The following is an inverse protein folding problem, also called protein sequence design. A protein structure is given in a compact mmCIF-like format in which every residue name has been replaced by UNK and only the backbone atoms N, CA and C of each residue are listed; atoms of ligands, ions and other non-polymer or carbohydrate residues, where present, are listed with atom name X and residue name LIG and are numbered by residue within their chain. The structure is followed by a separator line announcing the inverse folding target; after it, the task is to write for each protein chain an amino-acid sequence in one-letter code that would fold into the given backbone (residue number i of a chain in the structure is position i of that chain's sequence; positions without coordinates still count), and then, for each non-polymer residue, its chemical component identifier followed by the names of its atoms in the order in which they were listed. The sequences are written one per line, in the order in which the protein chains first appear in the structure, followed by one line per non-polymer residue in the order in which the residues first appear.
data_IF_827066811576
#
_entry.id   IF_827066811576
#
_cell.length_a   1.000
_cell.length_b   1.000
_cell.length_c   1.000
_cell.angle_alpha   90.00
_cell.angle_beta   90.00
_cell.angle_gamma   90.00
#
_symmetry.space_group_name_H-M   'P 1'
#
loop_
_entity.id
_entity.type
_entity.pdbx_description
1 polymer ?
2 non-polymer ?
3 water ?
#
# COMPACT_ATOMS: atom_id res chain seq x y z
N UNK A 1 3.76 -3.72 25.16
CA UNK A 1 4.26 -2.52 24.43
C UNK A 1 5.62 -2.74 23.75
N UNK A 2 6.69 -2.85 24.56
CA UNK A 2 8.04 -3.08 24.03
C UNK A 2 8.26 -4.46 23.39
N UNK A 3 8.51 -4.46 22.08
CA UNK A 3 8.98 -5.65 21.36
C UNK A 3 10.47 -5.84 21.63
N UNK A 4 10.96 -7.07 21.50
CA UNK A 4 12.33 -7.42 21.87
C UNK A 4 13.40 -7.07 20.86
N UNK A 5 14.47 -7.87 20.81
CA UNK A 5 15.50 -7.73 19.79
C UNK A 5 14.95 -8.38 18.53
N UNK A 6 15.54 -8.03 17.39
CA UNK A 6 15.14 -8.64 16.12
C UNK A 6 15.20 -10.16 16.21
N UNK A 7 16.25 -10.67 16.86
CA UNK A 7 16.44 -12.11 17.09
C UNK A 7 15.23 -12.74 17.79
N UNK A 8 14.70 -12.03 18.79
CA UNK A 8 13.51 -12.45 19.52
C UNK A 8 12.26 -12.42 18.66
N UNK A 9 12.20 -11.49 17.71
CA UNK A 9 11.05 -11.40 16.82
C UNK A 9 11.05 -12.54 15.80
N UNK A 10 12.22 -12.82 15.23
CA UNK A 10 12.38 -13.88 14.21
C UNK A 10 12.63 -15.26 14.81
N UNK A 11 12.58 -15.35 16.13
CA UNK A 11 12.81 -16.61 16.85
C UNK A 11 11.80 -17.71 16.51
N UNK A 12 10.63 -17.31 16.00
CA UNK A 12 9.58 -18.25 15.62
C UNK A 12 9.34 -18.40 14.11
N UNK A 13 10.14 -17.71 13.31
CA UNK A 13 10.06 -17.82 11.85
C UNK A 13 10.81 -19.06 11.37
N UNK A 14 10.19 -19.80 10.46
CA UNK A 14 10.70 -21.10 10.01
C UNK A 14 11.57 -21.06 8.74
N UNK A 15 11.65 -19.90 8.10
CA UNK A 15 12.49 -19.76 6.92
C UNK A 15 13.41 -18.53 7.04
N UNK A 16 14.11 -18.45 8.16
CA UNK A 16 15.09 -17.39 8.40
C UNK A 16 16.42 -17.86 7.83
N UNK A 17 16.95 -17.13 6.86
CA UNK A 17 18.17 -17.52 6.16
C UNK A 17 19.31 -16.63 6.62
N UNK A 18 20.48 -17.24 6.86
CA UNK A 18 21.71 -16.51 7.22
C UNK A 18 22.25 -15.70 6.03
N UNK A 19 22.49 -14.39 6.26
CA UNK A 19 23.03 -13.50 5.22
C UNK A 19 24.35 -14.00 4.65
N UNK A 20 24.41 -14.05 3.33
CA UNK A 20 25.63 -14.38 2.62
C UNK A 20 25.66 -13.62 1.31
N UNK A 21 26.40 -12.53 1.30
CA UNK A 21 26.62 -11.79 0.08
C UNK A 21 27.94 -12.23 -0.52
N UNK A 22 28.02 -12.17 -1.85
CA UNK A 22 29.24 -12.51 -2.57
C UNK A 22 29.20 -11.96 -3.98
N UNK A 23 30.35 -12.01 -4.66
CA UNK A 23 30.48 -11.46 -6.01
C UNK A 23 31.11 -12.47 -6.96
N UNK A 24 30.36 -12.82 -8.01
CA UNK A 24 30.83 -13.70 -9.07
C UNK A 24 30.93 -12.89 -10.37
N UNK A 25 32.16 -12.60 -10.81
CA UNK A 25 32.41 -11.73 -11.96
C UNK A 25 31.92 -10.29 -11.73
N UNK A 26 31.11 -9.78 -12.67
CA UNK A 26 30.60 -8.41 -12.60
C UNK A 26 29.29 -8.35 -11.81
N UNK A 27 28.87 -9.48 -11.26
CA UNK A 27 27.55 -9.60 -10.63
C UNK A 27 27.59 -9.71 -9.10
N UNK A 28 26.63 -9.06 -8.46
CA UNK A 28 26.49 -9.03 -7.00
C UNK A 28 25.31 -9.87 -6.51
N UNK A 29 25.57 -10.79 -5.58
CA UNK A 29 24.55 -11.72 -5.12
C UNK A 29 24.19 -11.54 -3.66
N UNK A 30 22.95 -11.91 -3.33
CA UNK A 30 22.51 -12.10 -1.95
C UNK A 30 21.93 -13.51 -1.87
N UNK A 31 22.68 -14.45 -1.29
CA UNK A 31 22.23 -15.83 -1.18
C UNK A 31 21.65 -16.39 -2.48
N UNK A 32 22.47 -16.42 -3.53
CA UNK A 32 22.05 -16.90 -4.87
C UNK A 32 21.08 -15.96 -5.66
N UNK A 33 20.53 -14.95 -5.00
CA UNK A 33 19.71 -13.94 -5.69
C UNK A 33 20.64 -12.90 -6.31
N UNK A 34 20.68 -12.88 -7.63
CA UNK A 34 21.52 -11.96 -8.39
C UNK A 34 20.89 -10.56 -8.44
N UNK A 35 21.67 -9.55 -8.06
CA UNK A 35 21.17 -8.17 -8.04
C UNK A 35 21.11 -7.60 -9.46
N UNK A 36 19.91 -7.26 -9.90
CA UNK A 36 19.70 -6.65 -11.23
C UNK A 36 19.68 -5.11 -11.13
N UNK A 37 18.59 -4.58 -10.57
CA UNK A 37 18.44 -3.13 -10.34
C UNK A 37 17.51 -2.93 -9.15
N UNK A 38 17.50 -1.74 -8.57
CA UNK A 38 16.52 -1.46 -7.52
C UNK A 38 15.21 -0.99 -8.16
N UNK A 39 14.10 -1.64 -7.82
CA UNK A 39 12.79 -1.30 -8.40
C UNK A 39 12.25 0.02 -7.85
N UNK A 40 12.39 0.21 -6.53
CA UNK A 40 11.93 1.42 -5.84
C UNK A 40 12.69 1.64 -4.53
N UNK A 41 13.18 2.87 -4.34
CA UNK A 41 13.85 3.29 -3.09
C UNK A 41 12.94 4.21 -2.29
N UNK A 42 12.47 3.73 -1.13
CA UNK A 42 11.57 4.52 -0.27
C UNK A 42 12.24 5.30 0.86
N UNK A 43 13.57 5.37 0.82
CA UNK A 43 14.40 5.97 1.91
C UNK A 43 14.03 5.59 3.39
N UNK A 44 13.28 4.51 3.58
CA UNK A 44 13.29 3.72 4.85
C UNK A 44 13.63 2.26 4.54
N UNK A 45 13.48 1.92 3.26
CA UNK A 45 13.79 0.61 2.72
C UNK A 45 13.93 0.74 1.22
N UNK A 46 14.68 -0.16 0.60
CA UNK A 46 14.64 -0.24 -0.84
C UNK A 46 14.14 -1.61 -1.28
N UNK A 47 13.63 -1.68 -2.49
CA UNK A 47 13.11 -2.93 -3.03
C UNK A 47 14.01 -3.27 -4.21
N UNK A 48 14.54 -4.49 -4.21
CA UNK A 48 15.53 -4.89 -5.20
C UNK A 48 14.99 -6.02 -6.07
N UNK A 49 15.07 -5.83 -7.39
CA UNK A 49 14.72 -6.89 -8.34
C UNK A 49 15.92 -7.84 -8.43
N UNK A 50 15.64 -9.13 -8.28
CA UNK A 50 16.68 -10.14 -8.34
C UNK A 50 16.31 -11.30 -9.24
N UNK A 51 17.29 -12.17 -9.46
CA UNK A 51 17.11 -13.35 -10.28
C UNK A 51 17.65 -14.58 -9.57
N UNK A 52 16.85 -15.65 -9.57
CA UNK A 52 17.29 -16.96 -9.12
C UNK A 52 16.50 -18.03 -9.86
N UNK A 53 17.23 -18.88 -10.59
CA UNK A 53 16.65 -19.95 -11.40
C UNK A 53 15.70 -19.48 -12.51
N UNK A 54 16.18 -18.54 -13.34
CA UNK A 54 15.40 -18.01 -14.46
C UNK A 54 14.05 -17.41 -14.00
N UNK A 55 13.94 -17.16 -12.70
CA UNK A 55 12.77 -16.57 -12.10
C UNK A 55 13.15 -15.24 -11.49
N UNK A 56 12.24 -14.27 -11.57
CA UNK A 56 12.46 -12.98 -10.93
C UNK A 56 11.84 -12.91 -9.54
N UNK A 57 12.58 -12.28 -8.62
CA UNK A 57 12.09 -12.02 -7.26
C UNK A 57 12.30 -10.54 -6.89
N UNK A 58 11.64 -10.10 -5.82
CA UNK A 58 11.81 -8.74 -5.30
C UNK A 58 12.15 -8.79 -3.81
N UNK A 59 13.31 -8.26 -3.46
CA UNK A 59 13.83 -8.34 -2.10
C UNK A 59 13.86 -6.98 -1.42
N UNK A 60 12.99 -6.79 -0.42
CA UNK A 60 12.93 -5.54 0.33
C UNK A 60 14.10 -5.48 1.31
N UNK A 61 14.99 -4.51 1.10
CA UNK A 61 16.13 -4.32 1.99
C UNK A 61 15.79 -3.35 3.11
N UNK A 62 16.10 -3.75 4.33
CA UNK A 62 16.08 -2.84 5.46
C UNK A 62 17.47 -2.85 6.09
N UNK A 63 17.80 -1.81 6.84
CA UNK A 63 19.10 -1.73 7.51
C UNK A 63 18.96 -1.15 8.91
N UNK A 64 19.20 -1.98 9.92
CA UNK A 64 19.12 -1.57 11.33
C UNK A 64 20.00 -0.37 11.65
N UNK A 65 21.28 -0.47 11.27
CA UNK A 65 22.26 0.57 11.59
C UNK A 65 21.94 1.93 10.96
N UNK A 66 21.18 1.91 9.86
CA UNK A 66 20.72 3.16 9.26
C UNK A 66 19.41 3.63 9.87
N UNK A 67 18.55 2.68 10.23
CA UNK A 67 17.22 3.00 10.74
C UNK A 67 17.17 3.43 12.20
N UNK A 68 18.12 2.95 13.01
CA UNK A 68 18.13 3.27 14.44
C UNK A 68 18.67 4.68 14.76
N UNK A 69 19.25 5.34 13.74
CA UNK A 69 19.76 6.70 13.86
C UNK A 69 18.65 7.74 13.67
N UNK A 70 17.73 7.45 12.75
CA UNK A 70 16.58 8.30 12.47
C UNK A 70 15.61 8.22 13.64
N UNK A 71 15.55 9.29 14.43
CA UNK A 71 14.78 9.28 15.68
C UNK A 71 13.92 10.53 15.83
N UNK A 72 12.61 10.35 15.70
CA UNK A 72 11.63 11.42 15.89
C UNK A 72 11.01 11.33 17.28
N UNK A 73 10.40 12.43 17.72
CA UNK A 73 9.70 12.48 18.99
C UNK A 73 8.28 11.95 18.82
N UNK A 74 7.77 11.30 19.86
CA UNK A 74 6.42 10.74 19.84
C UNK A 74 5.55 11.25 20.99
N UNK A 75 6.20 11.68 22.07
CA UNK A 75 5.57 12.13 23.32
C UNK A 75 4.76 11.02 24.01
N UNK A 76 5.16 10.69 25.24
CA UNK A 76 4.56 9.57 25.96
C UNK A 76 3.26 10.00 26.65
N UNK A 77 2.83 9.20 27.62
CA UNK A 77 1.61 9.46 28.37
C UNK A 77 1.88 10.34 29.59
N UNK A 78 3.13 10.38 30.02
CA UNK A 78 3.50 10.82 31.38
C UNK A 78 4.29 12.12 31.52
N UNK A 79 4.09 13.04 30.57
CA UNK A 79 4.80 14.34 30.53
C UNK A 79 6.26 14.17 30.08
N UNK A 80 7.03 13.36 30.80
CA UNK A 80 8.42 13.04 30.45
C UNK A 80 8.50 12.46 29.04
N UNK A 81 9.36 13.05 28.21
CA UNK A 81 9.40 12.76 26.77
C UNK A 81 9.91 11.34 26.45
N UNK A 82 9.30 10.72 25.44
CA UNK A 82 9.76 9.43 24.91
C UNK A 82 10.29 9.56 23.49
N UNK A 83 11.29 8.75 23.15
CA UNK A 83 11.89 8.79 21.82
C UNK A 83 11.69 7.45 21.10
N UNK A 84 11.41 7.51 19.79
CA UNK A 84 11.23 6.29 18.96
C UNK A 84 12.00 6.41 17.65
N UNK A 85 12.96 5.51 17.46
CA UNK A 85 13.71 5.45 16.21
C UNK A 85 12.88 4.71 15.18
N UNK A 86 13.13 5.00 13.91
CA UNK A 86 12.45 4.30 12.83
C UNK A 86 12.71 2.80 12.85
N UNK A 87 13.69 2.36 13.63
CA UNK A 87 13.96 0.94 13.81
C UNK A 87 12.94 0.23 14.70
N UNK A 88 12.54 0.89 15.80
CA UNK A 88 11.38 0.49 16.59
C UNK A 88 10.16 0.18 15.69
N UNK A 89 9.90 1.08 14.74
CA UNK A 89 8.80 0.94 13.78
C UNK A 89 8.94 -0.31 12.94
N UNK A 90 10.18 -0.62 12.57
CA UNK A 90 10.47 -1.80 11.77
C UNK A 90 10.24 -3.08 12.58
N UNK A 91 10.65 -3.06 13.85
CA UNK A 91 10.39 -4.18 14.75
C UNK A 91 8.94 -4.63 14.60
N UNK A 92 8.01 -3.68 14.65
CA UNK A 92 6.58 -3.97 14.49
C UNK A 92 6.21 -4.40 13.06
N UNK A 93 6.79 -3.74 12.07
CA UNK A 93 6.61 -4.15 10.67
C UNK A 93 7.06 -5.59 10.43
N UNK A 94 8.15 -6.01 11.06
CA UNK A 94 8.60 -7.41 10.97
C UNK A 94 7.54 -8.39 11.45
N UNK A 95 7.25 -8.32 12.75
CA UNK A 95 6.21 -9.11 13.37
C UNK A 95 5.03 -9.30 12.43
N UNK A 96 4.64 -8.23 11.75
CA UNK A 96 3.48 -8.29 10.89
C UNK A 96 3.78 -9.15 9.66
N UNK A 97 4.81 -8.75 8.91
CA UNK A 97 5.28 -9.48 7.75
C UNK A 97 5.45 -10.95 8.07
N UNK A 98 5.87 -11.20 9.31
CA UNK A 98 6.20 -12.52 9.78
C UNK A 98 4.97 -13.42 9.83
N UNK A 99 3.78 -12.83 9.89
CA UNK A 99 2.56 -13.64 9.90
C UNK A 99 1.44 -13.33 8.87
N UNK A 100 1.74 -12.48 7.89
CA UNK A 100 0.88 -12.38 6.70
C UNK A 100 1.07 -13.61 5.78
N UNK A 101 -0.01 -14.37 5.57
CA UNK A 101 -0.05 -15.47 4.61
C UNK A 101 -1.39 -15.35 3.91
N UNK A 102 -1.39 -14.76 2.73
CA UNK A 102 -2.65 -14.54 2.02
C UNK A 102 -2.44 -14.38 0.53
N UNK A 103 -3.36 -14.93 -0.27
CA UNK A 103 -3.27 -14.81 -1.72
C UNK A 103 -3.70 -13.44 -2.25
N UNK A 104 -4.26 -12.60 -1.36
CA UNK A 104 -4.60 -11.22 -1.71
C UNK A 104 -3.63 -10.20 -1.08
N UNK A 105 -2.80 -10.67 -0.15
CA UNK A 105 -1.71 -9.87 0.39
C UNK A 105 -0.37 -10.34 -0.13
N UNK A 106 0.59 -9.43 -0.20
CA UNK A 106 1.96 -9.79 -0.50
C UNK A 106 2.58 -10.52 0.70
N UNK A 107 2.75 -11.82 0.51
CA UNK A 107 3.29 -12.76 1.49
C UNK A 107 4.77 -13.00 1.19
N UNK A 108 5.62 -12.91 2.21
CA UNK A 108 7.03 -13.15 1.99
C UNK A 108 7.35 -14.64 1.91
N UNK A 109 8.38 -14.97 1.15
CA UNK A 109 8.72 -16.38 0.92
C UNK A 109 9.89 -16.82 1.82
N UNK A 110 10.44 -15.86 2.57
CA UNK A 110 11.58 -16.09 3.45
C UNK A 110 12.29 -14.80 3.80
N UNK A 111 12.91 -14.76 4.97
CA UNK A 111 13.62 -13.57 5.43
C UNK A 111 15.11 -13.88 5.55
N UNK A 112 15.93 -13.03 4.93
CA UNK A 112 17.37 -13.17 4.96
C UNK A 112 17.91 -12.08 5.84
N UNK A 113 18.69 -12.44 6.85
CA UNK A 113 19.28 -11.44 7.74
C UNK A 113 20.57 -11.86 8.43
N UNK A 114 21.29 -10.86 8.94
CA UNK A 114 22.42 -11.05 9.84
C UNK A 114 22.11 -10.29 11.13
N UNK A 115 20.84 -9.94 11.30
CA UNK A 115 20.32 -9.17 12.45
C UNK A 115 20.64 -7.67 12.42
N UNK A 116 21.22 -7.22 11.31
CA UNK A 116 21.34 -5.79 11.01
C UNK A 116 20.62 -5.52 9.68
N UNK A 117 21.17 -6.07 8.59
CA UNK A 117 20.57 -6.01 7.26
C UNK A 117 19.51 -7.07 7.15
N UNK A 118 18.33 -6.68 6.70
CA UNK A 118 17.24 -7.63 6.47
C UNK A 118 16.85 -7.59 5.00
N UNK A 119 16.61 -8.77 4.44
CA UNK A 119 16.06 -8.87 3.10
C UNK A 119 14.82 -9.73 3.18
N UNK A 120 13.71 -9.23 2.65
CA UNK A 120 12.46 -9.95 2.67
C UNK A 120 12.18 -10.40 1.25
N UNK A 121 12.01 -11.70 1.06
CA UNK A 121 11.87 -12.22 -0.29
C UNK A 121 10.42 -12.23 -0.69
N UNK A 122 10.06 -11.42 -1.68
CA UNK A 122 8.72 -11.44 -2.26
C UNK A 122 8.72 -11.87 -3.73
N UNK A 123 7.57 -12.33 -4.20
CA UNK A 123 7.33 -12.54 -5.62
C UNK A 123 7.46 -11.22 -6.37
N UNK A 124 7.88 -11.28 -7.63
CA UNK A 124 7.99 -10.07 -8.43
C UNK A 124 6.68 -9.80 -9.17
N UNK A 125 6.09 -8.65 -8.89
CA UNK A 125 4.82 -8.26 -9.47
C UNK A 125 5.13 -7.42 -10.69
N UNK A 126 5.25 -8.10 -11.83
CA UNK A 126 5.80 -7.53 -13.09
C UNK A 126 5.18 -6.22 -13.59
N UNK A 127 4.00 -5.85 -13.08
CA UNK A 127 3.34 -4.59 -13.47
C UNK A 127 3.45 -3.48 -12.44
N UNK A 128 4.46 -3.57 -11.58
CA UNK A 128 4.66 -2.63 -10.47
C UNK A 128 3.34 -2.36 -9.78
N UNK A 129 3.12 -1.09 -9.44
CA UNK A 129 1.94 -0.67 -8.71
C UNK A 129 0.74 -0.43 -9.62
N UNK A 130 -0.41 -0.27 -8.99
CA UNK A 130 -1.66 0.05 -9.66
C UNK A 130 -1.58 1.31 -10.52
N UNK A 131 -0.99 2.37 -9.97
CA UNK A 131 -0.68 3.60 -10.70
C UNK A 131 0.62 4.18 -10.17
N UNK A 132 1.27 5.00 -10.99
CA UNK A 132 2.54 5.62 -10.59
C UNK A 132 2.37 7.14 -10.46
N UNK A 133 3.00 7.72 -9.45
CA UNK A 133 2.88 9.16 -9.20
C UNK A 133 4.11 9.94 -9.69
N UNK A 134 3.83 11.06 -10.35
CA UNK A 134 4.81 12.07 -10.73
C UNK A 134 4.06 13.35 -11.09
N UNK A 135 3.93 14.25 -10.11
CA UNK A 135 3.11 15.45 -10.22
C UNK A 135 1.63 15.10 -10.35
N UNK A 136 1.39 13.83 -10.68
CA UNK A 136 0.07 13.28 -10.91
C UNK A 136 0.18 11.76 -11.16
N UNK A 137 -0.96 11.07 -11.11
CA UNK A 137 -0.97 9.63 -11.35
C UNK A 137 -1.08 9.32 -12.84
N UNK A 138 -0.39 8.27 -13.26
CA UNK A 138 -0.44 7.82 -14.64
C UNK A 138 -0.28 6.31 -14.68
N UNK A 139 -0.70 5.70 -15.78
CA UNK A 139 -0.58 4.26 -15.95
C UNK A 139 0.82 3.87 -16.45
N UNK A 140 1.23 4.43 -17.60
CA UNK A 140 2.53 4.12 -18.19
C UNK A 140 3.42 5.31 -18.53
N UNK A 141 2.82 6.38 -19.05
CA UNK A 141 3.58 7.55 -19.49
C UNK A 141 2.92 8.87 -19.08
N UNK A 142 3.69 9.95 -19.18
CA UNK A 142 3.16 11.28 -18.96
C UNK A 142 2.60 11.84 -20.27
N UNK A 143 3.16 11.37 -21.39
CA UNK A 143 2.73 11.81 -22.72
C UNK A 143 1.49 11.06 -23.19
N UNK A 144 1.43 9.76 -22.88
CA UNK A 144 0.22 8.96 -23.07
C UNK A 144 -0.56 8.94 -21.75
N UNK A 145 -1.75 9.57 -21.76
CA UNK A 145 -2.56 9.69 -20.54
C UNK A 145 -3.82 8.83 -20.60
N UNK A 146 -3.68 7.59 -20.13
CA UNK A 146 -4.78 6.63 -20.15
C UNK A 146 -5.43 6.51 -18.78
N UNK A 147 -6.75 6.28 -18.77
CA UNK A 147 -7.51 6.01 -17.55
C UNK A 147 -7.84 4.54 -17.49
N UNK A 148 -7.58 3.92 -16.35
CA UNK A 148 -7.93 2.50 -16.13
C UNK A 148 -9.42 2.35 -16.37
N UNK A 149 -9.81 1.48 -17.32
CA UNK A 149 -11.23 1.27 -17.62
C UNK A 149 -11.97 0.77 -16.38
N UNK A 150 -13.25 1.13 -16.26
CA UNK A 150 -14.02 0.87 -15.05
C UNK A 150 -14.20 -0.63 -14.79
N UNK A 151 -14.50 -1.37 -15.86
CA UNK A 151 -14.61 -2.83 -15.83
C UNK A 151 -13.40 -3.52 -15.20
N UNK A 152 -12.24 -2.86 -15.27
CA UNK A 152 -10.99 -3.36 -14.69
C UNK A 152 -10.81 -2.87 -13.26
N UNK A 153 -11.19 -1.61 -13.01
CA UNK A 153 -11.15 -1.03 -11.67
C UNK A 153 -11.88 -1.93 -10.69
N UNK A 154 -13.12 -2.29 -11.02
CA UNK A 154 -13.91 -3.23 -10.23
C UNK A 154 -13.07 -4.36 -9.65
N UNK A 155 -12.42 -5.15 -10.51
CA UNK A 155 -11.53 -6.22 -10.08
C UNK A 155 -10.54 -5.74 -9.03
N UNK A 156 -9.79 -4.70 -9.35
CA UNK A 156 -8.79 -4.16 -8.43
C UNK A 156 -9.38 -3.90 -7.05
N UNK A 157 -10.54 -3.25 -7.03
CA UNK A 157 -11.26 -2.92 -5.80
C UNK A 157 -11.74 -4.19 -5.07
N UNK A 158 -12.26 -5.14 -5.84
CA UNK A 158 -12.73 -6.41 -5.32
C UNK A 158 -11.57 -7.15 -4.68
N UNK A 159 -10.45 -7.15 -5.38
CA UNK A 159 -9.26 -7.86 -4.93
C UNK A 159 -8.72 -7.31 -3.62
N UNK A 160 -8.68 -5.99 -3.49
CA UNK A 160 -8.20 -5.33 -2.28
C UNK A 160 -9.14 -5.55 -1.08
N UNK A 161 -10.44 -5.46 -1.34
CA UNK A 161 -11.47 -5.79 -0.37
C UNK A 161 -11.26 -7.17 0.27
N UNK A 162 -10.96 -8.17 -0.56
CA UNK A 162 -10.60 -9.49 -0.06
C UNK A 162 -9.38 -9.46 0.85
N UNK A 163 -8.36 -8.66 0.49
CA UNK A 163 -7.21 -8.44 1.37
C UNK A 163 -7.69 -7.94 2.72
N UNK A 164 -8.57 -6.93 2.68
CA UNK A 164 -9.15 -6.33 3.86
C UNK A 164 -9.83 -7.36 4.72
N UNK A 165 -10.58 -8.27 4.09
CA UNK A 165 -11.25 -9.34 4.81
C UNK A 165 -10.25 -10.15 5.63
N UNK A 166 -9.07 -10.41 5.07
CA UNK A 166 -8.06 -11.19 5.75
C UNK A 166 -7.36 -10.42 6.88
N UNK A 167 -6.91 -9.20 6.60
CA UNK A 167 -6.16 -8.44 7.60
C UNK A 167 -7.03 -7.99 8.78
N UNK A 168 -8.23 -7.45 8.48
CA UNK A 168 -9.16 -7.04 9.52
C UNK A 168 -9.67 -8.25 10.25
N UNK A 169 -10.27 -9.18 9.51
CA UNK A 169 -11.06 -10.24 10.13
C UNK A 169 -10.28 -11.46 10.65
N UNK A 170 -9.35 -11.97 9.85
CA UNK A 170 -8.56 -13.13 10.25
C UNK A 170 -7.36 -12.71 11.12
N UNK A 171 -6.65 -11.69 10.69
CA UNK A 171 -5.41 -11.31 11.35
C UNK A 171 -5.55 -10.22 12.40
N UNK A 172 -6.60 -9.40 12.29
CA UNK A 172 -6.82 -8.25 13.17
C UNK A 172 -5.69 -7.21 12.99
N UNK A 173 -5.40 -6.92 11.73
CA UNK A 173 -4.36 -5.96 11.36
C UNK A 173 -5.00 -4.85 10.57
N UNK A 174 -4.58 -3.63 10.87
CA UNK A 174 -4.99 -2.46 10.13
C UNK A 174 -3.82 -2.05 9.28
N UNK A 175 -4.07 -1.79 8.01
CA UNK A 175 -2.99 -1.48 7.09
C UNK A 175 -2.45 -0.08 7.29
N UNK A 176 -3.36 0.89 7.41
CA UNK A 176 -2.99 2.27 7.70
C UNK A 176 -2.14 2.96 6.64
N UNK A 177 -2.27 2.58 5.36
CA UNK A 177 -1.44 3.16 4.30
C UNK A 177 -1.83 2.64 2.93
N UNK A 178 -3.11 2.31 2.79
CA UNK A 178 -3.65 1.88 1.50
C UNK A 178 -3.52 3.03 0.50
N UNK A 179 -2.82 2.74 -0.58
CA UNK A 179 -2.36 3.73 -1.52
C UNK A 179 -2.11 3.02 -2.85
N UNK A 180 -2.37 3.69 -4.00
CA UNK A 180 -2.01 3.13 -5.29
C UNK A 180 -0.61 2.49 -5.31
N UNK A 181 0.34 3.12 -4.61
CA UNK A 181 1.71 2.62 -4.47
C UNK A 181 1.76 1.21 -3.90
N UNK A 182 0.85 0.93 -2.97
CA UNK A 182 0.88 -0.32 -2.22
C UNK A 182 -0.01 -1.42 -2.82
N UNK A 183 -0.71 -1.08 -3.90
CA UNK A 183 -1.59 -2.03 -4.55
C UNK A 183 -0.91 -2.55 -5.81
N UNK A 184 -0.36 -3.75 -5.72
CA UNK A 184 0.56 -4.26 -6.73
C UNK A 184 -0.08 -5.28 -7.63
N UNK A 185 0.44 -5.37 -8.85
CA UNK A 185 -0.19 -6.14 -9.91
C UNK A 185 0.87 -6.93 -10.66
N UNK A 186 0.55 -8.17 -11.01
CA UNK A 186 1.42 -8.98 -11.86
C UNK A 186 0.92 -9.01 -13.32
N UNK A 187 1.40 -9.97 -14.10
CA UNK A 187 1.05 -10.05 -15.51
C UNK A 187 -0.14 -10.98 -15.78
N UNK A 188 -0.72 -11.55 -14.72
CA UNK A 188 -1.60 -12.71 -14.90
C UNK A 188 -3.13 -12.60 -14.80
N UNK A 189 -3.70 -11.51 -14.27
CA UNK A 189 -3.00 -10.49 -13.54
C UNK A 189 -3.72 -10.34 -12.20
N UNK A 190 -3.05 -10.76 -11.14
CA UNK A 190 -3.61 -10.65 -9.80
C UNK A 190 -3.29 -9.28 -9.20
N UNK A 191 -3.99 -8.95 -8.12
CA UNK A 191 -3.73 -7.70 -7.40
C UNK A 191 -3.59 -8.03 -5.93
N UNK A 192 -2.48 -7.60 -5.35
CA UNK A 192 -2.13 -7.92 -3.98
C UNK A 192 -1.78 -6.66 -3.20
N UNK A 193 -2.37 -6.53 -2.00
CA UNK A 193 -2.01 -5.47 -1.04
C UNK A 193 -0.64 -5.72 -0.43
N UNK A 194 0.16 -4.65 -0.32
CA UNK A 194 1.53 -4.75 0.14
C UNK A 194 1.95 -3.59 1.05
N UNK A 195 3.18 -3.65 1.55
CA UNK A 195 3.79 -2.62 2.42
C UNK A 195 3.10 -2.42 3.78
N UNK A 196 3.64 -3.05 4.82
CA UNK A 196 2.98 -3.00 6.12
C UNK A 196 3.67 -2.05 7.10
N UNK A 197 4.42 -1.08 6.57
CA UNK A 197 5.25 -0.20 7.37
C UNK A 197 4.55 0.79 8.26
N UNK A 198 3.24 0.97 8.08
CA UNK A 198 2.46 1.80 8.99
C UNK A 198 1.41 0.93 9.68
N UNK A 199 1.40 -0.36 9.35
CA UNK A 199 0.39 -1.28 9.86
C UNK A 199 0.64 -1.63 11.30
N UNK A 200 -0.44 -1.92 12.02
CA UNK A 200 -0.37 -2.28 13.43
C UNK A 200 -1.59 -3.11 13.80
N UNK A 201 -1.52 -3.77 14.94
CA UNK A 201 -2.62 -4.61 15.40
C UNK A 201 -3.71 -3.78 16.07
N UNK A 202 -4.96 -4.14 15.82
CA UNK A 202 -6.07 -3.41 16.38
C UNK A 202 -6.30 -3.79 17.85
N UNK A 203 -6.93 -2.88 18.60
CA UNK A 203 -7.35 -3.16 19.97
C UNK A 203 -8.85 -2.91 20.05
N UNK A 204 -9.61 -3.98 20.25
CA UNK A 204 -11.08 -3.95 20.14
C UNK A 204 -11.53 -3.26 18.84
N UNK A 205 -10.88 -3.65 17.75
CA UNK A 205 -11.18 -3.18 16.39
C UNK A 205 -10.70 -1.74 16.09
N UNK A 206 -9.91 -1.16 16.99
CA UNK A 206 -9.55 0.27 16.89
C UNK A 206 -8.04 0.55 16.89
N UNK A 207 -7.66 1.77 16.48
CA UNK A 207 -6.25 2.19 16.40
C UNK A 207 -6.02 3.59 16.98
N UNK A 208 -4.77 3.90 17.35
CA UNK A 208 -4.40 5.24 17.83
C UNK A 208 -3.56 5.96 16.78
N UNK A 209 -4.11 7.05 16.24
CA UNK A 209 -3.78 7.50 14.89
C UNK A 209 -2.76 8.59 14.64
N UNK A 210 -3.10 9.45 13.68
CA UNK A 210 -2.22 10.51 13.16
C UNK A 210 -0.98 9.92 12.49
N UNK A 211 -1.16 8.84 11.74
CA UNK A 211 -0.05 8.09 11.14
C UNK A 211 -0.44 7.50 9.77
N UNK A 212 0.42 7.71 8.77
CA UNK A 212 0.17 7.22 7.40
C UNK A 212 0.57 8.21 6.32
N UNK A 213 -0.28 8.34 5.30
CA UNK A 213 -0.06 9.32 4.23
C UNK A 213 -1.18 10.36 4.21
N UNK A 214 -0.80 11.62 4.38
CA UNK A 214 -1.73 12.69 4.73
C UNK A 214 -3.02 12.74 3.91
N UNK A 215 -2.89 12.70 2.59
CA UNK A 215 -4.07 12.79 1.70
C UNK A 215 -4.98 11.56 1.74
N UNK A 216 -4.54 10.51 2.42
CA UNK A 216 -5.30 9.27 2.51
C UNK A 216 -5.87 9.10 3.91
N UNK A 217 -5.59 10.06 4.79
CA UNK A 217 -6.08 10.01 6.16
C UNK A 217 -7.54 10.43 6.27
N UNK A 218 -8.33 9.68 7.05
CA UNK A 218 -9.77 9.94 7.17
C UNK A 218 -10.08 11.19 8.01
N UNK A 219 -11.28 11.77 7.82
CA UNK A 219 -11.68 12.98 8.56
C UNK A 219 -11.66 12.80 10.08
N UNK A 220 -11.89 11.58 10.55
CA UNK A 220 -11.86 11.26 11.99
C UNK A 220 -10.61 11.83 12.66
N UNK A 221 -9.47 11.65 11.99
CA UNK A 221 -8.18 12.10 12.47
C UNK A 221 -8.19 13.59 12.83
N UNK A 222 -9.27 14.28 12.48
CA UNK A 222 -9.34 15.73 12.67
C UNK A 222 -10.45 16.14 13.64
N UNK A 223 -10.88 15.15 14.43
CA UNK A 223 -11.80 15.39 15.53
C UNK A 223 -11.05 15.28 16.85
N UNK A 224 -11.79 15.28 17.95
CA UNK A 224 -11.21 15.11 19.29
C UNK A 224 -11.14 13.64 19.75
N UNK A 225 -11.44 12.71 18.86
CA UNK A 225 -11.34 11.28 19.15
C UNK A 225 -9.88 10.85 19.22
N UNK A 226 -9.60 9.80 19.98
CA UNK A 226 -8.24 9.26 20.08
C UNK A 226 -8.18 7.81 19.57
N UNK A 227 -9.28 7.09 19.71
CA UNK A 227 -9.41 5.76 19.13
C UNK A 227 -10.40 5.77 17.96
N UNK A 228 -9.90 5.47 16.78
CA UNK A 228 -10.73 5.37 15.56
C UNK A 228 -10.80 3.91 15.16
N UNK A 229 -11.92 3.52 14.56
CA UNK A 229 -12.10 2.15 14.10
C UNK A 229 -11.21 1.85 12.91
N UNK A 230 -10.39 0.81 13.04
CA UNK A 230 -9.36 0.49 12.06
C UNK A 230 -9.84 0.11 10.67
N UNK A 231 -10.88 -0.73 10.61
CA UNK A 231 -11.43 -1.17 9.32
C UNK A 231 -11.80 0.02 8.45
N UNK A 232 -12.63 0.91 9.00
CA UNK A 232 -13.17 2.08 8.28
C UNK A 232 -12.09 3.05 7.78
N UNK A 233 -10.95 3.07 8.47
CA UNK A 233 -9.81 3.89 8.11
C UNK A 233 -9.23 3.35 6.80
N UNK A 234 -9.04 2.03 6.75
CA UNK A 234 -8.56 1.36 5.53
C UNK A 234 -9.52 1.58 4.37
N UNK A 235 -10.82 1.46 4.66
CA UNK A 235 -11.90 1.66 3.69
C UNK A 235 -11.88 3.07 3.09
N UNK A 236 -11.74 4.10 3.94
CA UNK A 236 -11.64 5.47 3.46
C UNK A 236 -10.49 5.56 2.48
N UNK A 237 -9.33 5.05 2.90
CA UNK A 237 -8.15 5.09 2.07
C UNK A 237 -8.38 4.40 0.73
N UNK A 238 -9.09 3.29 0.73
CA UNK A 238 -9.43 2.64 -0.53
C UNK A 238 -10.33 3.53 -1.37
N UNK A 239 -11.18 4.31 -0.70
CA UNK A 239 -12.03 5.27 -1.41
C UNK A 239 -11.21 6.28 -2.18
N UNK A 240 -10.14 6.78 -1.54
CA UNK A 240 -9.23 7.71 -2.19
C UNK A 240 -8.58 7.02 -3.39
N UNK A 241 -8.15 5.77 -3.18
CA UNK A 241 -7.56 4.97 -4.25
C UNK A 241 -8.52 4.87 -5.44
N UNK A 242 -9.80 4.67 -5.13
CA UNK A 242 -10.84 4.61 -6.16
C UNK A 242 -10.99 5.95 -6.87
N UNK A 243 -11.03 7.03 -6.09
CA UNK A 243 -11.10 8.39 -6.62
C UNK A 243 -9.93 8.64 -7.56
N UNK A 244 -8.73 8.30 -7.09
CA UNK A 244 -7.49 8.37 -7.87
C UNK A 244 -7.59 7.54 -9.16
N UNK A 245 -8.19 6.36 -9.06
CA UNK A 245 -8.40 5.52 -10.24
C UNK A 245 -9.41 6.14 -11.20
N UNK A 246 -10.40 6.81 -10.62
CA UNK A 246 -11.44 7.47 -11.41
C UNK A 246 -10.90 8.62 -12.23
N UNK A 247 -10.34 9.63 -11.56
CA UNK A 247 -9.90 10.86 -12.23
C UNK A 247 -8.38 11.02 -12.28
N UNK A 248 -7.66 9.95 -11.96
CA UNK A 248 -6.18 9.95 -11.92
C UNK A 248 -5.58 11.08 -11.08
N UNK A 249 -6.30 11.48 -10.04
CA UNK A 249 -5.91 12.61 -9.21
C UNK A 249 -6.43 12.42 -7.78
N UNK A 250 -5.78 13.11 -6.86
CA UNK A 250 -6.18 13.12 -5.45
C UNK A 250 -7.36 14.10 -5.25
N UNK A 251 -8.36 13.72 -4.43
CA UNK A 251 -9.69 14.37 -4.30
C UNK A 251 -9.68 15.89 -4.10
N UNK A 252 -10.10 16.32 -2.91
CA UNK A 252 -10.03 17.73 -2.48
C UNK A 252 -8.63 18.03 -1.96
N UNK A 253 -7.88 16.95 -1.69
CA UNK A 253 -6.57 17.02 -1.07
C UNK A 253 -5.41 17.33 -2.03
N UNK A 254 -5.72 18.02 -3.13
CA UNK A 254 -4.75 18.46 -4.13
C UNK A 254 -3.59 19.20 -3.44
N UNK A 255 -2.45 18.51 -3.39
CA UNK A 255 -1.23 18.89 -2.62
C UNK A 255 -0.93 20.38 -2.35
N UNK A 256 -0.13 21.00 -3.23
CA UNK A 256 0.42 22.37 -3.07
C UNK A 256 0.85 22.74 -1.62
N UNK A 257 -0.08 23.32 -0.84
CA UNK A 257 0.15 23.61 0.58
C UNK A 257 -0.93 22.93 1.45
N UNK A 258 -0.52 22.36 2.59
CA UNK A 258 -1.32 21.35 3.28
C UNK A 258 -2.22 21.79 4.45
N UNK A 259 -2.32 23.08 4.71
CA UNK A 259 -3.32 23.55 5.68
C UNK A 259 -4.66 23.53 4.97
N UNK A 260 -4.67 24.09 3.76
CA UNK A 260 -5.74 23.92 2.79
C UNK A 260 -6.21 22.46 2.81
N UNK A 261 -5.25 21.53 2.77
CA UNK A 261 -5.52 20.10 2.84
C UNK A 261 -6.28 19.72 4.12
N UNK A 262 -5.61 19.86 5.26
CA UNK A 262 -6.15 19.43 6.56
C UNK A 262 -7.42 20.17 7.00
N UNK A 263 -7.62 21.38 6.46
CA UNK A 263 -8.84 22.14 6.74
C UNK A 263 -10.01 21.79 5.84
N UNK A 264 -9.72 21.09 4.75
CA UNK A 264 -10.78 20.73 3.80
C UNK A 264 -11.42 19.38 4.10
N UNK A 265 -10.60 18.32 4.10
CA UNK A 265 -11.05 16.95 4.34
C UNK A 265 -12.25 16.84 5.29
N UNK A 266 -12.07 17.31 6.53
CA UNK A 266 -13.05 17.11 7.60
C UNK A 266 -14.44 17.73 7.37
N UNK A 267 -14.52 18.75 6.50
CA UNK A 267 -15.77 19.49 6.27
C UNK A 267 -16.16 19.73 4.81
N UNK A 268 -15.16 19.87 3.93
CA UNK A 268 -15.43 20.17 2.51
C UNK A 268 -15.98 18.95 1.76
N UNK A 269 -16.99 19.21 0.92
CA UNK A 269 -17.62 18.16 0.10
C UNK A 269 -16.83 17.85 -1.16
N UNK A 270 -16.71 16.56 -1.47
CA UNK A 270 -15.95 16.06 -2.61
C UNK A 270 -16.70 16.32 -3.92
N UNK A 271 -16.00 16.86 -4.91
CA UNK A 271 -16.60 17.13 -6.22
C UNK A 271 -16.39 15.94 -7.16
N UNK A 272 -17.48 15.50 -7.78
CA UNK A 272 -17.46 14.33 -8.64
C UNK A 272 -17.89 14.64 -10.09
N UNK A 273 -16.94 15.10 -10.93
CA UNK A 273 -17.21 15.41 -12.34
C UNK A 273 -17.03 14.20 -13.29
N UNK A 274 -16.33 14.40 -14.40
CA UNK A 274 -16.10 13.35 -15.40
C UNK A 274 -14.62 13.24 -15.80
N UNK A 275 -14.06 12.05 -15.54
CA UNK A 275 -12.60 11.75 -15.58
C UNK A 275 -11.56 12.83 -15.85
N UNK A 276 -11.55 13.39 -17.05
CA UNK A 276 -10.46 14.27 -17.47
C UNK A 276 -10.55 15.70 -16.92
N UNK A 277 -11.63 16.00 -16.20
CA UNK A 277 -11.88 17.36 -15.70
C UNK A 277 -10.70 17.97 -14.96
N UNK A 278 -10.15 17.23 -14.00
CA UNK A 278 -9.03 17.71 -13.21
C UNK A 278 -7.73 17.67 -14.02
N UNK A 279 -7.69 16.76 -14.98
CA UNK A 279 -6.46 16.45 -15.69
C UNK A 279 -6.34 17.11 -17.08
N UNK A 280 -7.35 17.87 -17.46
CA UNK A 280 -7.41 18.51 -18.78
C UNK A 280 -6.34 19.59 -18.92
N UNK A 281 -6.23 20.45 -17.91
CA UNK A 281 -5.36 21.62 -18.01
C UNK A 281 -3.84 21.40 -17.82
N UNK A 282 -3.42 20.33 -17.11
CA UNK A 282 -2.02 19.94 -17.29
C UNK A 282 -1.84 18.96 -18.46
N UNK A 283 -2.15 19.42 -19.67
CA UNK A 283 -1.98 18.66 -20.92
C UNK A 283 -2.18 19.58 -22.13
N UNK A 284 -3.09 20.54 -21.99
CA UNK A 284 -3.47 21.46 -23.07
C UNK A 284 -2.29 22.24 -23.67
N UNK A 293 -13.05 7.26 -20.95
CA UNK A 293 -13.70 8.55 -21.18
C UNK A 293 -14.21 9.19 -19.88
N UNK A 294 -15.51 9.03 -19.60
CA UNK A 294 -16.08 9.49 -18.33
C UNK A 294 -16.97 8.42 -17.66
N UNK A 295 -17.80 8.83 -16.73
CA UNK A 295 -18.50 7.84 -15.90
C UNK A 295 -19.96 8.16 -15.58
N UNK A 296 -20.62 7.21 -14.93
CA UNK A 296 -22.06 7.24 -14.70
C UNK A 296 -22.42 7.50 -13.24
N UNK A 297 -23.71 7.79 -13.00
CA UNK A 297 -24.24 7.97 -11.65
C UNK A 297 -23.93 6.79 -10.72
N UNK A 298 -24.08 5.58 -11.26
CA UNK A 298 -23.82 4.35 -10.51
C UNK A 298 -22.38 4.28 -10.00
N UNK A 299 -21.44 4.77 -10.79
CA UNK A 299 -20.02 4.77 -10.42
C UNK A 299 -19.76 5.58 -9.15
N UNK A 300 -20.29 6.80 -9.12
CA UNK A 300 -20.16 7.70 -7.97
C UNK A 300 -20.97 7.20 -6.77
N UNK A 301 -22.11 6.56 -7.06
CA UNK A 301 -22.92 5.94 -6.02
C UNK A 301 -22.06 5.07 -5.12
N UNK A 302 -21.16 4.31 -5.73
CA UNK A 302 -20.29 3.39 -5.02
C UNK A 302 -19.13 4.06 -4.29
N UNK A 303 -18.50 5.03 -4.95
CA UNK A 303 -17.36 5.76 -4.40
C UNK A 303 -17.75 6.62 -3.20
N UNK A 304 -18.96 7.17 -3.23
CA UNK A 304 -19.49 7.99 -2.13
C UNK A 304 -19.71 7.16 -0.87
N UNK A 305 -20.05 5.88 -1.04
CA UNK A 305 -20.24 4.97 0.09
C UNK A 305 -18.93 4.76 0.81
N UNK A 306 -17.84 4.81 0.04
CA UNK A 306 -16.48 4.78 0.58
C UNK A 306 -16.10 6.08 1.26
N UNK A 307 -16.34 7.21 0.60
CA UNK A 307 -15.90 8.51 1.10
C UNK A 307 -17.01 9.29 1.81
N UNK A 308 -17.54 8.69 2.87
CA UNK A 308 -18.45 9.36 3.79
C UNK A 308 -17.69 9.81 5.03
N UNK A 309 -17.91 11.06 5.44
CA UNK A 309 -17.12 11.68 6.51
C UNK A 309 -17.30 11.03 7.88
N UNK A 310 -18.54 10.71 8.24
CA UNK A 310 -18.77 9.90 9.43
C UNK A 310 -18.44 8.44 9.10
N UNK A 311 -17.47 7.84 9.82
CA UNK A 311 -17.00 6.48 9.51
C UNK A 311 -18.03 5.39 9.83
N UNK A 312 -18.92 5.67 10.77
CA UNK A 312 -20.01 4.76 11.13
C UNK A 312 -21.08 4.68 10.04
N UNK A 313 -21.15 5.73 9.21
CA UNK A 313 -22.02 5.78 8.04
C UNK A 313 -21.31 5.20 6.81
N UNK A 314 -20.00 5.05 6.91
CA UNK A 314 -19.16 4.54 5.83
C UNK A 314 -19.35 3.03 5.62
N UNK A 315 -19.44 2.63 4.35
CA UNK A 315 -19.69 1.25 3.96
C UNK A 315 -18.64 0.29 4.54
N UNK A 316 -19.12 -0.87 5.01
CA UNK A 316 -18.25 -1.95 5.50
C UNK A 316 -17.53 -2.65 4.34
N UNK A 317 -16.50 -3.44 4.66
CA UNK A 317 -15.88 -4.33 3.67
C UNK A 317 -16.85 -5.42 3.25
N UNK A 318 -17.78 -5.76 4.13
CA UNK A 318 -18.79 -6.79 3.89
C UNK A 318 -19.81 -6.33 2.87
N UNK A 319 -20.46 -5.20 3.15
CA UNK A 319 -21.48 -4.64 2.27
C UNK A 319 -20.93 -4.28 0.89
N UNK A 320 -19.73 -3.69 0.86
CA UNK A 320 -19.08 -3.31 -0.40
C UNK A 320 -18.90 -4.51 -1.30
N UNK A 321 -18.37 -5.60 -0.72
CA UNK A 321 -18.10 -6.84 -1.44
C UNK A 321 -19.30 -7.44 -2.16
N UNK A 322 -20.47 -7.30 -1.55
CA UNK A 322 -21.71 -7.85 -2.11
C UNK A 322 -22.62 -6.75 -2.63
N UNK A 323 -22.02 -5.81 -3.33
CA UNK A 323 -22.73 -4.66 -3.88
C UNK A 323 -22.98 -4.85 -5.38
N UNK A 324 -24.01 -4.16 -5.88
CA UNK A 324 -24.44 -4.19 -7.29
C UNK A 324 -23.34 -3.78 -8.27
N UNK A 325 -22.44 -2.90 -7.83
CA UNK A 325 -21.33 -2.43 -8.64
C UNK A 325 -20.37 -3.57 -9.03
N UNK A 326 -19.96 -4.36 -8.04
CA UNK A 326 -19.03 -5.47 -8.26
C UNK A 326 -19.73 -6.78 -8.63
N UNK A 327 -21.06 -6.75 -8.72
CA UNK A 327 -21.84 -7.92 -9.12
C UNK A 327 -21.41 -8.42 -10.50
N UNK A 328 -21.17 -7.49 -11.42
CA UNK A 328 -20.78 -7.85 -12.79
C UNK A 328 -19.26 -7.89 -13.03
N UNK A 329 -18.51 -8.20 -11.98
CA UNK A 329 -17.06 -8.32 -12.08
C UNK A 329 -16.70 -9.52 -12.95
N UNK A 330 -15.68 -9.32 -13.78
CA UNK A 330 -15.12 -10.39 -14.59
C UNK A 330 -13.59 -10.31 -14.56
N UNK A 331 -12.94 -11.40 -14.18
CA UNK A 331 -11.49 -11.39 -14.03
C UNK A 331 -10.80 -11.35 -15.40
N UNK A 332 -11.53 -11.71 -16.44
CA UNK A 332 -11.06 -11.57 -17.82
C UNK A 332 -10.78 -10.12 -18.23
N UNK A 333 -11.49 -9.18 -17.61
CA UNK A 333 -11.20 -7.75 -17.76
C UNK A 333 -9.83 -7.39 -17.19
N UNK A 334 -9.56 -7.85 -15.97
CA UNK A 334 -8.28 -7.60 -15.33
C UNK A 334 -7.18 -8.38 -16.01
N UNK A 335 -7.47 -9.61 -16.43
CA UNK A 335 -6.49 -10.45 -17.10
C UNK A 335 -5.98 -9.83 -18.40
N UNK A 336 -6.87 -9.43 -19.29
CA UNK A 336 -6.47 -8.82 -20.57
C UNK A 336 -5.68 -7.53 -20.37
N UNK A 337 -6.20 -6.64 -19.54
CA UNK A 337 -5.55 -5.38 -19.20
C UNK A 337 -4.11 -5.64 -18.72
N UNK A 338 -3.98 -6.48 -17.70
CA UNK A 338 -2.69 -6.84 -17.10
C UNK A 338 -1.71 -7.50 -18.08
N UNK A 339 -2.25 -8.31 -18.98
CA UNK A 339 -1.45 -9.01 -19.99
C UNK A 339 -1.02 -8.04 -21.09
N UNK A 340 -1.93 -7.14 -21.48
CA UNK A 340 -1.61 -6.11 -22.47
C UNK A 340 -0.69 -5.03 -21.89
N UNK A 341 -0.99 -4.57 -20.68
CA UNK A 341 -0.16 -3.59 -19.99
C UNK A 341 1.26 -4.10 -19.85
N UNK A 342 1.40 -5.39 -19.55
CA UNK A 342 2.71 -6.01 -19.45
C UNK A 342 3.45 -6.02 -20.79
N UNK A 343 2.70 -6.20 -21.88
CA UNK A 343 3.28 -6.17 -23.22
C UNK A 343 3.90 -4.80 -23.53
N UNK A 344 3.25 -3.74 -23.06
CA UNK A 344 3.69 -2.37 -23.36
C UNK A 344 4.91 -1.98 -22.50
N UNK A 345 5.00 -2.54 -21.29
CA UNK A 345 6.16 -2.32 -20.42
C UNK A 345 7.42 -2.99 -20.97
N UNK A 346 7.34 -4.29 -21.29
CA UNK A 346 8.44 -5.01 -21.93
C UNK A 346 9.03 -4.15 -23.05
N UNK A 347 10.24 -3.64 -22.84
CA UNK A 347 10.85 -2.59 -23.69
C UNK A 347 10.00 -1.30 -23.68
N UNK A 348 10.27 -0.45 -22.69
CA UNK A 348 9.60 0.84 -22.53
C UNK A 348 10.60 1.90 -22.09
X LIG B 1 7.53 -1.29 -7.92
X LIG B 1 7.60 -6.94 -7.39
X LIG B 1 7.10 -5.13 -0.57
X LIG B 1 7.44 -4.14 -7.30
X LIG B 1 7.13 -7.25 -5.27
X LIG B 1 6.42 -2.95 -0.38
X LIG B 1 6.53 -2.40 -2.63
X LIG B 1 5.86 -0.77 -1.06
X LIG B 1 7.47 -2.90 -6.79
X LIG B 1 7.43 -2.82 -5.42
X LIG B 1 7.39 -4.15 -5.05
X LIG B 1 7.39 -4.95 -6.22
X LIG B 1 7.37 -6.45 -6.30
X LIG B 1 6.81 -7.01 -3.88
X LIG B 1 7.83 -6.03 -3.35
X LIG B 1 7.34 -4.63 -3.65
X LIG B 1 6.91 -3.69 -2.56
X LIG B 1 6.83 -4.00 -1.11
X LIG B 1 6.26 -2.02 -1.35
#
# INVERSE_FOLDING_TARGET
GPLGSMKDILSNYSNLIYLNKYVKEKDKYINDYRIIRTLNQGKFNKIILCEKDNKFYALKKYEKSLLEKKRDFTKSNNDKISIKSKYDDFKNELQIITDIKNEYCLTCEGIITNYDEVYIIYEYMENDSILKFDEYFFVLDKNYTCFIPIQVIKCIIKSVLNSFSYIHNEKNICHRDVKPSNILMDKNGRVKLSDFGESEYMVDKKIKGSRGTYEFMPPEFFSNESSYNGAKVDIWSLGICLYVMFYNVVPFSLKISLVELFNNIRTKNIEYPLDRNHFLYPLTNKKSTCSNNFLSNEDIDFLKLFLRKNPAERITSEDALKHEWLADTNIEDLREFSKELYKKRKKL
HMD BR1 O1 O2 N1 N2 N3 N4 N5 C1 C2 C3 C4 C5 C6 C7 C8 C9 C10 C11
#
